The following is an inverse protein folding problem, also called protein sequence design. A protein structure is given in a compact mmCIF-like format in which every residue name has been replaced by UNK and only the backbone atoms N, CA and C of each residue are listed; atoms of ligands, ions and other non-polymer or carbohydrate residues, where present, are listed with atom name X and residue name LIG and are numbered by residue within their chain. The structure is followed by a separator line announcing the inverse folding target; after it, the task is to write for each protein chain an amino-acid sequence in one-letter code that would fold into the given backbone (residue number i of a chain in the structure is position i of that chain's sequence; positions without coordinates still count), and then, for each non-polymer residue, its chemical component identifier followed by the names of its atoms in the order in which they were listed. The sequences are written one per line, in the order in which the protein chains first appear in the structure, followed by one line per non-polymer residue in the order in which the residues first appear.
data_IF_003670709415
#
_entry.id   IF_003670709415
#
_cell.length_a   1.000
_cell.length_b   1.000
_cell.length_c   1.000
_cell.angle_alpha   90.00
_cell.angle_beta   90.00
_cell.angle_gamma   90.00
#
_symmetry.space_group_name_H-M   'P 1'
#
loop_
_entity.id
_entity.type
_entity.pdbx_description
1 polymer ?
#
# COMPACT_ATOMS: atom_id res chain seq x y z
N UNK A 1 -23.44 0.09 -9.89
CA UNK A 1 -22.97 -1.44 -10.26
C UNK A 1 -22.80 -1.09 -11.74
N UNK A 2 -21.40 -1.49 -12.27
CA UNK A 2 -21.24 -1.39 -14.04
C UNK A 2 -21.68 -2.58 -14.55
N UNK A 3 -22.34 -2.73 -15.78
CA UNK A 3 -22.88 -3.89 -16.00
C UNK A 3 -21.63 -5.02 -16.51
N UNK A 4 -22.36 -6.52 -16.77
CA UNK A 4 -21.34 -7.65 -16.97
C UNK A 4 -20.66 -7.16 -18.74
N UNK A 5 -21.09 -6.57 -19.64
CA UNK A 5 -20.28 -6.46 -20.88
C UNK A 5 -19.33 -5.20 -20.51
N UNK A 6 -20.43 -4.22 -20.00
CA UNK A 6 -18.96 -2.98 -19.66
C UNK A 6 -18.00 -3.69 -18.83
N UNK A 7 -17.77 -4.66 -18.16
CA UNK A 7 -16.14 -5.18 -17.29
C UNK A 7 -15.96 -6.01 -17.79
N UNK A 8 -16.74 -6.81 -18.91
CA UNK A 8 -15.96 -7.65 -20.13
C UNK A 8 -14.75 -6.55 -20.72
N UNK A 9 -15.28 -5.66 -21.53
CA UNK A 9 -14.67 -4.40 -22.41
C UNK A 9 -13.67 -4.02 -21.72
N UNK A 10 -13.74 -3.71 -20.70
CA UNK A 10 -12.81 -2.99 -19.76
C UNK A 10 -11.92 -3.57 -19.46
N UNK A 11 -11.97 -5.14 -18.78
CA UNK A 11 -10.63 -5.90 -18.66
C UNK A 11 -10.35 -6.24 -20.27
N UNK A 12 -10.60 -6.76 -21.34
CA UNK A 12 -9.95 -6.67 -22.32
C UNK A 12 -9.30 -5.62 -23.16
N UNK A 13 -9.90 -4.27 -22.63
CA UNK A 13 -9.31 -3.33 -23.11
C UNK A 13 -7.67 -2.94 -22.28
N UNK A 14 -7.91 -3.47 -20.79
CA UNK A 14 -6.60 -3.56 -19.97
C UNK A 14 -5.61 -5.07 -20.38
N UNK A 15 -5.97 -5.62 -20.69
CA UNK A 15 -5.02 -7.17 -21.16
C UNK A 15 -4.52 -6.59 -22.17
N UNK A 16 -5.47 -5.64 -23.61
CA UNK A 16 -4.11 -5.56 -24.51
C UNK A 16 -3.52 -4.26 -24.54
N UNK A 17 -3.67 -3.26 -23.25
CA UNK A 17 -3.16 -2.10 -23.27
C UNK A 17 -1.68 -2.50 -22.36
N UNK A 18 -1.58 -3.40 -21.17
CA UNK A 18 -0.85 -4.27 -20.76
C UNK A 18 -0.10 -5.04 -21.64
N UNK A 19 -0.59 -5.80 -22.82
CA UNK A 19 0.46 -6.35 -23.44
C UNK A 19 1.53 -5.37 -24.34
N UNK A 20 0.90 -3.97 -24.83
CA UNK A 20 1.60 -3.62 -25.81
C UNK A 20 3.25 -3.12 -25.17
N UNK A 21 4.33 -2.66 -25.99
CA UNK A 21 5.62 -2.57 -25.57
C UNK A 21 5.63 -1.01 -24.67
N UNK A 22 6.86 -1.27 -23.76
CA UNK A 22 6.69 -0.34 -22.97
C UNK A 22 6.71 1.28 -23.38
N UNK A 23 5.85 2.17 -23.23
CA UNK A 23 5.57 3.48 -23.98
C UNK A 23 4.71 3.37 -24.69
N UNK A 24 3.96 2.41 -25.27
CA UNK A 24 3.02 2.60 -26.72
C UNK A 24 1.83 3.11 -26.16
N UNK A 25 1.25 2.73 -24.48
CA UNK A 25 -0.13 3.07 -23.66
C UNK A 25 -0.84 3.96 -24.22
N UNK A 26 0.01 5.05 -25.05
CA UNK A 26 -0.04 6.41 -25.27
C UNK A 26 -1.40 6.33 -26.65
N UNK A 27 -1.57 5.45 -26.95
CA UNK A 27 -2.46 4.91 -28.74
C UNK A 27 -3.44 3.83 -28.10
N UNK A 28 -3.52 3.11 -27.38
CA UNK A 28 -4.40 2.15 -26.84
C UNK A 28 -6.20 3.33 -25.93
N UNK A 29 -6.92 2.97 -27.06
CA UNK A 29 -8.27 3.88 -27.22
C UNK A 29 -8.79 3.63 -25.76
N UNK A 30 -8.83 2.15 -25.71
CA UNK A 30 -9.10 1.86 -24.25
C UNK A 30 -8.71 2.36 -22.63
N UNK A 31 -7.12 2.65 -22.84
CA UNK A 31 -6.51 3.31 -21.90
C UNK A 31 -7.00 4.35 -21.57
N UNK A 32 -6.90 4.96 -22.65
CA UNK A 32 -6.69 6.69 -22.96
C UNK A 32 -8.60 7.06 -21.98
N UNK A 33 -9.57 6.28 -22.08
CA UNK A 33 -10.96 6.48 -21.87
C UNK A 33 -10.28 6.64 -20.25
N UNK A 34 -10.13 5.38 -19.78
CA UNK A 34 -9.94 4.74 -18.54
C UNK A 34 -8.73 6.13 -17.61
N UNK A 35 -7.71 6.47 -18.40
CA UNK A 35 -7.06 7.72 -17.97
C UNK A 35 -8.24 8.95 -17.62
N UNK A 36 -9.06 8.91 -19.08
CA UNK A 36 -10.23 10.61 -18.51
C UNK A 36 -10.35 10.22 -17.24
N UNK A 37 -11.15 8.92 -17.47
CA UNK A 37 -12.19 8.49 -15.80
C UNK A 37 -11.43 9.15 -14.64
N UNK A 38 -10.28 8.68 -14.45
CA UNK A 38 -9.04 8.83 -13.66
C UNK A 38 -8.56 10.07 -13.20
N UNK A 39 -8.57 11.24 -14.53
CA UNK A 39 -8.55 12.33 -14.20
C UNK A 39 -9.65 12.91 -13.38
N UNK A 40 -11.24 12.88 -13.66
CA UNK A 40 -11.88 12.94 -13.38
C UNK A 40 -12.28 12.62 -12.31
N UNK A 41 -12.15 11.21 -11.50
CA UNK A 41 -12.05 11.00 -10.15
C UNK A 41 -10.98 11.71 -9.09
N UNK A 42 -9.94 11.82 -9.94
CA UNK A 42 -8.91 12.49 -9.06
C UNK A 42 -9.13 14.03 -8.84
N UNK A 43 -10.29 14.49 -10.12
CA UNK A 43 -10.66 16.19 -9.61
C UNK A 43 -11.46 16.06 -8.68
N UNK A 44 -12.55 15.17 -8.66
CA UNK A 44 -13.63 15.09 -7.52
C UNK A 44 -13.01 14.90 -6.30
N UNK A 45 -11.85 13.82 -6.38
CA UNK A 45 -11.51 13.85 -5.12
C UNK A 45 -10.32 15.32 -4.50
N UNK A 46 -9.68 15.97 -5.25
CA UNK A 46 -9.20 17.10 -5.05
C UNK A 46 -10.34 18.40 -4.35
N UNK A 47 -11.84 18.49 -4.65
CA UNK A 47 -12.65 19.10 -4.00
C UNK A 47 -12.92 18.84 -2.49
N UNK A 48 -12.21 17.31 -1.81
CA UNK A 48 -12.25 17.10 -0.67
C UNK A 48 -11.21 17.56 -0.02
N UNK A 49 -11.66 18.39 1.87
CA UNK A 49 -10.61 18.39 1.98
C UNK A 49 -10.22 17.43 2.65
N UNK A 50 -11.62 16.75 3.75
CA UNK A 50 -10.84 15.64 4.56
C UNK A 50 -10.60 14.74 3.89
N UNK A 51 -9.66 13.88 4.81
CA UNK A 51 -8.68 12.53 4.56
C UNK A 51 -9.67 11.12 4.64
N UNK A 52 -10.89 11.67 5.09
CA UNK A 52 -11.92 10.22 5.91
C UNK A 52 -12.69 9.99 4.68
N UNK A 53 -13.04 11.82 4.61
CA UNK A 53 -13.86 11.72 3.35
C UNK A 53 -13.98 11.36 2.21
N UNK A 54 -12.17 11.48 1.94
CA UNK A 54 -11.22 10.95 0.70
C UNK A 54 -11.09 9.18 0.48
N UNK A 55 -11.01 8.61 1.73
CA UNK A 55 -10.82 7.22 1.44
C UNK A 55 -12.39 6.70 1.31
N UNK A 56 -13.22 7.38 2.18
CA UNK A 56 -14.68 7.04 1.86
C UNK A 56 -15.35 7.44 -0.21
N UNK A 57 -14.62 8.39 -0.61
CA UNK A 57 -14.81 8.40 -2.11
C UNK A 57 -14.58 7.20 -2.74
N UNK A 58 -12.77 7.25 -2.21
CA UNK A 58 -12.13 5.93 -3.00
C UNK A 58 -12.76 4.96 -2.58
N UNK A 59 -12.78 4.32 -1.50
CA UNK A 59 -13.85 2.76 -1.71
C UNK A 59 -15.00 2.47 -2.80
N UNK A 60 -15.56 3.95 -3.03
CA UNK A 60 -17.09 3.66 -3.65
C UNK A 60 -16.42 3.57 -4.94
N UNK A 61 -15.24 4.28 -5.49
CA UNK A 61 -14.91 4.45 -7.07
C UNK A 61 -13.96 2.90 -7.46
N UNK A 62 -13.28 2.27 -6.39
CA UNK A 62 -11.69 1.44 -6.36
C UNK A 62 -13.23 0.17 -7.53
N UNK A 63 -14.13 -0.09 -6.98
CA UNK A 63 -14.62 -1.52 -7.67
C UNK A 63 -15.00 -0.85 -8.98
N UNK A 64 -14.87 0.33 -9.78
CA UNK A 64 -14.76 0.07 -11.18
C UNK A 64 -13.63 0.23 -11.47
N UNK A 65 -12.29 0.07 -10.90
CA UNK A 65 -11.21 -0.27 -11.68
C UNK A 65 -11.01 -1.29 -11.35
N UNK A 66 -11.68 -2.39 -10.63
CA UNK A 66 -11.37 -3.92 -10.13
C UNK A 66 -11.36 -4.62 -11.94
N UNK A 67 -11.76 -4.09 -12.83
CA UNK A 67 -11.48 -4.95 -14.15
C UNK A 67 -10.35 -4.90 -14.53
N UNK A 68 -10.09 -3.55 -14.73
CA UNK A 68 -8.69 -3.05 -14.93
C UNK A 68 -7.44 -3.80 -14.21
N UNK A 69 -7.71 -3.49 -13.42
CA UNK A 69 -6.60 -3.74 -12.46
C UNK A 69 -6.61 -5.43 -12.46
N UNK A 70 -7.49 -6.19 -12.43
CA UNK A 70 -7.41 -7.79 -12.92
C UNK A 70 -7.05 -8.16 -14.36
N UNK A 71 -7.45 -7.05 -15.14
CA UNK A 71 -6.88 -7.63 -16.68
C UNK A 71 -5.46 -7.35 -16.73
N UNK A 72 -4.76 -6.23 -16.30
CA UNK A 72 -3.47 -5.64 -16.10
C UNK A 72 -2.73 -7.18 -15.30
N UNK A 73 -3.45 -7.68 -14.16
CA UNK A 73 -2.60 -8.52 -12.93
C UNK A 73 -2.99 -9.99 -13.75
N UNK A 74 -3.57 -10.48 -14.17
CA UNK A 74 -3.46 -11.40 -15.60
C UNK A 74 -2.77 -11.58 -16.36
N UNK A 75 -2.13 -10.93 -17.28
CA UNK A 75 -1.90 -10.79 -18.51
C UNK A 75 -0.99 -10.21 -18.91
N UNK A 76 -0.55 -8.62 -18.21
CA UNK A 76 0.61 -7.95 -18.09
C UNK A 76 1.70 -7.96 -18.05
N UNK A 77 3.10 -7.42 -19.11
CA UNK A 77 4.41 -7.70 -19.57
C UNK A 77 5.33 -7.14 -18.71
N UNK A 78 4.25 -6.06 -17.66
CA UNK A 78 5.25 -4.77 -16.98
C UNK A 78 5.14 -3.45 -17.74
N UNK A 79 4.46 -3.38 -18.68
CA UNK A 79 4.33 -1.97 -19.30
C UNK A 79 3.68 -0.81 -18.30
N UNK A 80 4.37 0.70 -18.10
CA UNK A 80 3.98 1.33 -17.54
C UNK A 80 2.61 1.91 -17.38
N UNK A 81 1.89 1.41 -16.26
CA UNK A 81 0.22 1.94 -16.31
C UNK A 81 0.08 2.82 -14.69
N UNK A 82 0.08 4.60 -15.16
CA UNK A 82 -0.43 4.87 -14.13
C UNK A 82 -2.11 4.56 -13.72
N UNK A 83 -2.96 4.27 -14.08
CA UNK A 83 -3.97 3.75 -13.45
C UNK A 83 -3.82 2.76 -12.19
N UNK A 84 -3.34 1.67 -12.93
CA UNK A 84 -2.69 0.14 -11.88
C UNK A 84 -1.81 1.09 -10.65
N UNK A 85 -0.79 1.87 -10.82
CA UNK A 85 0.16 2.49 -9.81
C UNK A 85 -1.09 3.48 -8.86
N UNK A 86 -1.71 4.24 -9.59
CA UNK A 86 -2.29 4.72 -8.73
C UNK A 86 -3.70 4.25 -8.03
N UNK A 87 -4.47 2.91 -8.55
CA UNK A 87 -5.50 2.22 -7.85
C UNK A 87 -4.68 1.49 -6.94
N UNK A 88 -2.94 1.47 -7.04
CA UNK A 88 -2.68 0.62 -5.71
C UNK A 88 -2.38 1.88 -4.27
N UNK A 89 -2.59 2.74 -4.80
CA UNK A 89 -2.25 3.91 -3.40
C UNK A 89 -3.81 4.14 -3.19
N UNK A 90 -4.76 4.14 -3.34
CA UNK A 90 -5.90 4.65 -3.39
C UNK A 90 -6.39 3.10 -2.84
N UNK A 91 -5.77 2.10 -2.90
CA UNK A 91 -6.30 1.04 -1.93
C UNK A 91 -6.07 0.98 -0.61
N UNK A 92 -4.59 1.95 -0.59
CA UNK A 92 -4.29 1.71 0.71
C UNK A 92 -4.97 2.95 1.36
N UNK A 93 -5.30 4.09 0.73
CA UNK A 93 -5.85 5.12 1.44
C UNK A 93 -7.11 4.77 1.90
N UNK A 94 -7.78 3.48 1.05
CA UNK A 94 -8.82 2.99 1.23
C UNK A 94 -9.14 2.23 2.78
N UNK A 95 -7.76 1.41 3.06
CA UNK A 95 -7.69 0.28 4.12
C UNK A 95 -7.89 -0.77 3.57
N UNK A 96 -7.71 -0.98 2.49
CA UNK A 96 -7.53 -2.40 1.12
C UNK A 96 -6.37 -2.58 0.84
N UNK A 97 -5.22 -3.10 2.44
CA UNK A 97 -3.63 -3.27 2.07
C UNK A 97 -3.72 -4.54 1.55
N UNK A 98 -4.75 -5.43 1.85
CA UNK A 98 -4.44 -6.37 0.63
C UNK A 98 -4.66 -6.63 -0.61
N UNK A 99 -5.76 -5.53 -1.19
CA UNK A 99 -5.81 -5.14 -2.66
C UNK A 99 -4.50 -4.45 -3.14
N UNK A 100 -4.02 -3.39 -2.11
CA UNK A 100 -2.76 -3.21 -2.91
C UNK A 100 -1.62 -4.13 -2.52
N UNK A 101 -1.50 -5.08 -1.95
CA UNK A 101 -0.48 -5.82 -2.08
C UNK A 101 -0.27 -6.21 -3.65
N UNK A 102 -1.52 -7.19 -4.01
CA UNK A 102 -1.33 -8.12 -5.22
C UNK A 102 -0.99 -7.27 -6.35
N UNK A 103 -1.09 -5.72 -6.44
CA UNK A 103 -0.43 -5.04 -7.67
C UNK A 103 1.05 -4.86 -6.92
N UNK A 104 1.16 -4.23 -5.83
CA UNK A 104 2.49 -4.35 -5.27
C UNK A 104 3.75 -5.25 -5.51
N UNK A 105 2.48 -6.97 -5.68
CA UNK A 105 3.78 -8.20 -6.14
C UNK A 105 4.41 -7.55 -7.55
N UNK A 106 3.35 -7.41 -8.43
CA UNK A 106 3.78 -7.13 -10.18
C UNK A 106 4.26 -5.76 -9.98
N UNK A 107 3.78 -4.74 -9.13
CA UNK A 107 4.45 -3.62 -9.37
C UNK A 107 6.21 -3.44 -9.54
N UNK A 108 6.85 -4.30 -8.36
CA UNK A 108 8.02 -4.51 -7.86
C UNK A 108 8.55 -5.74 -8.77
N UNK A 109 8.45 -6.94 -9.07
CA UNK A 109 8.91 -7.71 -10.08
C UNK A 109 8.47 -6.77 -11.09
N UNK A 110 8.00 -6.11 -12.02
CA UNK A 110 8.33 -5.50 -13.52
C UNK A 110 8.99 -3.76 -13.41
N UNK A 111 9.14 -3.81 -12.21
CA UNK A 111 9.91 -2.30 -11.82
C UNK A 111 9.03 -0.89 -12.36
N UNK A 112 7.82 -1.23 -11.78
CA UNK A 112 7.28 0.17 -12.36
C UNK A 112 7.74 1.03 -11.57
N UNK A 113 7.42 2.48 -12.29
CA UNK A 113 7.60 3.70 -11.91
C UNK A 113 6.01 4.10 -11.18
N UNK A 114 6.28 4.87 -9.99
CA UNK A 114 4.83 5.93 -9.57
C UNK A 114 5.11 7.09 -10.47
N UNK A 115 3.60 7.28 -10.72
CA UNK A 115 3.24 8.39 -11.72
C UNK A 115 3.25 9.62 -10.95
N UNK A 116 3.84 9.64 -9.87
CA UNK A 116 3.96 11.25 -9.45
C UNK A 116 4.96 11.04 -7.69
N UNK A 117 5.18 12.16 -7.93
CA UNK A 117 6.96 12.53 -6.92
C UNK A 117 7.80 11.65 -7.65
N UNK A 118 8.94 11.56 -6.86
CA UNK A 118 10.04 11.24 -6.98
C UNK A 118 10.82 9.76 -6.41
N UNK A 119 9.77 9.06 -5.45
CA UNK A 119 10.02 7.88 -4.50
C UNK A 119 9.62 6.64 -5.62
N UNK A 120 10.64 5.39 -5.34
CA UNK A 120 10.66 4.23 -5.59
C UNK A 120 9.05 4.12 -5.25
N UNK A 121 8.54 2.85 -6.09
CA UNK A 121 7.07 2.21 -5.84
C UNK A 121 7.62 1.69 -4.45
N UNK A 122 8.61 0.71 -4.13
CA UNK A 122 8.60 0.28 -2.67
C UNK A 122 8.48 1.24 -1.30
N UNK A 123 9.24 1.98 -2.00
CA UNK A 123 9.28 3.43 -0.68
C UNK A 123 8.22 4.28 -0.82
N UNK A 124 7.45 4.68 -1.58
CA UNK A 124 6.00 4.94 -1.92
C UNK A 124 5.06 4.16 -1.32
N UNK A 125 4.89 2.82 -1.55
CA UNK A 125 4.23 1.52 -1.07
C UNK A 125 4.03 1.70 0.78
N UNK A 126 5.51 1.31 1.07
CA UNK A 126 5.95 1.33 2.51
C UNK A 126 5.14 1.82 3.38
N UNK A 127 5.64 2.83 2.67
CA UNK A 127 5.52 4.27 3.80
C UNK A 127 3.80 4.90 3.69
N UNK A 128 3.13 4.55 2.54
CA UNK A 128 1.75 4.95 2.56
C UNK A 128 0.87 3.87 3.39
N UNK A 129 1.39 2.72 3.07
CA UNK A 129 0.81 1.62 3.71
C UNK A 129 1.18 1.87 6.00
N UNK A 130 2.45 2.44 6.23
CA UNK A 130 2.89 2.28 7.59
C UNK A 130 1.92 3.54 7.90
N UNK A 131 1.74 4.78 7.25
CA UNK A 131 1.18 6.15 7.78
C UNK A 131 -0.24 5.59 7.63
N UNK A 132 -1.21 5.02 6.87
CA UNK A 132 -2.81 4.31 6.76
C UNK A 132 -2.96 3.47 8.09
N UNK A 133 -1.85 2.53 8.25
CA UNK A 133 -1.72 1.49 9.78
C UNK A 133 -1.74 2.52 10.67
N UNK A 134 -0.84 3.32 10.90
CA UNK A 134 -0.63 4.29 12.14
C UNK A 134 -2.13 4.99 12.58
N UNK A 135 -2.49 5.24 11.41
CA UNK A 135 -3.59 6.10 11.54
C UNK A 135 -5.13 5.36 12.04
N UNK A 136 -5.03 4.00 11.50
CA UNK A 136 -6.05 3.05 11.82
C UNK A 136 -6.00 2.97 12.98
N UNK A 137 -4.68 2.43 13.84
CA UNK A 137 -4.51 1.93 14.70
C UNK A 137 -4.87 3.42 15.58
N UNK A 138 -4.87 4.42 15.56
CA UNK A 138 -4.68 5.38 16.27
C UNK A 138 -6.17 5.65 16.56
N UNK A 139 -6.86 5.27 15.90
CA UNK A 139 -8.39 5.56 15.96
C UNK A 139 -9.36 4.35 16.13
N UNK A 140 -8.10 3.40 16.65
CA UNK A 140 -8.84 2.17 17.44
C UNK A 140 -9.43 1.37 16.38
N UNK A 141 -9.32 0.90 15.11
CA UNK A 141 -9.48 0.72 14.25
C UNK A 141 -8.59 -0.67 13.96
N UNK A 142 -8.93 -2.30 13.87
CA UNK A 142 -8.09 -3.17 14.03
C UNK A 142 -7.08 -2.88 12.59
N UNK A 143 -5.82 -3.58 13.09
CA UNK A 143 -5.08 -3.55 11.80
C UNK A 143 -4.36 -4.76 11.86
N UNK A 144 -4.49 -5.09 10.71
CA UNK A 144 -3.97 -6.83 10.33
C UNK A 144 -2.11 -7.25 10.66
N UNK A 145 -1.92 -7.77 11.66
CA UNK A 145 -0.18 -7.84 12.16
C UNK A 145 -0.15 -8.67 10.34
N UNK A 146 -0.57 -9.70 10.10
CA UNK A 146 -0.44 -10.81 8.63
C UNK A 146 0.08 -9.63 7.65
N UNK A 147 -0.70 -8.79 7.60
CA UNK A 147 -0.56 -8.19 6.34
C UNK A 147 0.81 -7.17 6.39
N UNK A 148 0.76 -6.66 7.68
CA UNK A 148 1.75 -5.82 8.05
C UNK A 148 3.47 -6.72 7.59
N UNK A 149 3.34 -7.97 7.95
CA UNK A 149 4.56 -9.04 7.73
C UNK A 149 4.30 -8.93 6.30
N UNK A 150 3.19 -9.56 5.66
CA UNK A 150 3.73 -9.23 4.33
C UNK A 150 4.04 -8.46 3.59
N UNK A 151 3.79 -7.48 3.92
CA UNK A 151 4.43 -5.83 3.45
C UNK A 151 5.58 -5.90 3.99
N UNK A 152 6.18 -6.04 4.73
CA UNK A 152 7.95 -6.12 5.31
C UNK A 152 8.61 -7.50 4.63
N UNK A 153 7.74 -8.35 4.39
CA UNK A 153 8.64 -9.17 3.18
C UNK A 153 8.49 -8.72 1.60
N UNK A 154 7.05 -8.48 1.59
CA UNK A 154 7.38 -7.64 0.03
C UNK A 154 8.45 -7.10 -0.09
N UNK A 155 8.84 -5.71 0.52
CA UNK A 155 9.85 -4.94 0.51
C UNK A 155 11.19 -5.11 0.99
N UNK A 156 11.36 -6.32 1.49
CA UNK A 156 12.73 -6.70 1.97
C UNK A 156 13.79 -5.89 1.36
N UNK A 157 13.67 -6.27 0.01
CA UNK A 157 14.66 -5.84 -1.11
C UNK A 157 14.53 -4.78 -1.93
N UNK A 158 13.54 -3.95 -1.49
CA UNK A 158 13.14 -2.58 -1.96
C UNK A 158 14.01 -1.43 -1.23
N UNK A 159 14.70 -0.88 -1.86
CA UNK A 159 15.50 0.12 -1.18
C UNK A 159 14.57 1.77 -1.13
N UNK A 160 14.77 1.99 -0.23
CA UNK A 160 13.81 3.51 0.84
C UNK A 160 15.17 3.89 1.60
N UNK A 161 14.74 5.03 2.31
CA UNK A 161 15.08 5.75 3.35
C UNK A 161 15.23 4.55 4.85
N UNK A 162 16.25 4.94 5.57
CA UNK A 162 15.89 3.83 6.77
C UNK A 162 14.50 3.92 7.31
N UNK A 163 14.32 5.59 7.69
CA UNK A 163 13.29 6.04 8.34
C UNK A 163 12.06 5.36 7.94
N UNK A 164 11.79 5.76 6.76
CA UNK A 164 10.55 4.58 6.38
C UNK A 164 10.55 3.09 7.00
N UNK A 165 12.01 2.57 6.55
CA UNK A 165 11.97 1.21 6.85
C UNK A 165 11.62 1.21 8.44
N UNK A 166 11.99 1.91 9.32
CA UNK A 166 12.18 2.08 10.71
C UNK A 166 10.48 2.29 10.83
N UNK A 167 9.59 3.00 10.56
CA UNK A 167 8.17 3.41 10.59
C UNK A 167 7.91 2.20 10.23
N UNK A 168 8.03 1.53 9.52
CA UNK A 168 7.04 0.03 9.34
C UNK A 168 7.47 -1.26 10.34
N UNK A 169 8.65 -1.23 10.90
CA UNK A 169 9.07 -1.94 11.97
C UNK A 169 8.43 -1.52 13.24
N UNK A 170 8.25 -0.24 13.24
CA UNK A 170 7.99 0.44 15.01
C UNK A 170 6.11 -0.21 14.51
N UNK A 171 5.64 0.21 13.87
CA UNK A 171 4.38 -0.12 13.47
C UNK A 171 4.26 -1.44 13.41
N UNK A 172 4.58 -2.60 13.20
CA UNK A 172 4.39 -4.04 13.40
C UNK A 172 5.01 -4.42 14.86
N UNK A 173 5.86 -3.60 15.60
CA UNK A 173 6.43 -4.02 17.03
C UNK A 173 5.13 -3.33 18.17
N UNK A 174 4.41 -2.28 17.38
CA UNK A 174 3.30 -1.84 18.19
C UNK A 174 1.89 -3.23 17.83
N UNK A 175 2.07 -3.66 16.82
CA UNK A 175 0.60 -4.01 16.75
C UNK A 175 0.94 -5.75 17.49
N UNK A 176 1.96 -5.86 17.56
CA UNK A 176 2.75 -7.75 18.38
C UNK A 176 2.34 -6.91 19.72
N UNK A 177 2.65 -5.76 20.34
CA UNK A 177 1.85 -5.18 21.52
C UNK A 177 0.82 -5.28 22.12
N UNK A 178 0.12 -4.80 21.15
CA UNK A 178 -1.29 -4.82 21.47
C UNK A 178 -2.05 -6.01 21.35
N UNK A 179 -1.52 -7.16 20.74
CA UNK A 179 -1.93 -8.45 20.61
C UNK A 179 -1.07 -9.42 22.04
N UNK A 180 -0.61 -8.83 22.81
CA UNK A 180 0.33 -9.69 24.47
C UNK A 180 1.50 -10.09 23.49
N UNK A 181 1.90 -9.87 22.68
CA UNK A 181 3.25 -10.51 22.06
C UNK A 181 4.61 -9.56 21.90
N UNK A 182 5.01 -9.44 23.62
CA UNK A 182 5.59 -8.91 24.08
C UNK A 182 7.23 -8.64 22.90
N UNK A 183 7.74 -10.07 23.59
CA UNK A 183 8.90 -10.48 23.05
C UNK A 183 9.01 -10.17 21.46
N UNK A 184 7.88 -10.26 20.28
CA UNK A 184 8.02 -9.95 19.45
C UNK A 184 8.39 -8.21 19.09
N UNK A 185 7.01 -8.25 19.97
CA UNK A 185 6.97 -6.47 20.07
C UNK A 185 8.29 -6.04 20.11
N UNK A 186 9.36 -6.60 21.08
CA UNK A 186 10.60 -5.87 21.74
C UNK A 186 11.68 -5.75 20.23
N UNK A 187 11.25 -7.36 19.68
CA UNK A 187 12.53 -7.42 18.48
C UNK A 187 12.22 -6.39 17.04
N UNK A 188 10.70 -5.90 17.13
CA UNK A 188 10.53 -5.20 16.15
C UNK A 188 11.17 -3.86 16.45
N UNK A 189 10.65 -3.20 17.51
CA UNK A 189 10.81 -1.94 18.24
C UNK A 189 12.35 -1.67 18.02
N UNK A 190 13.33 -2.60 18.70
CA UNK A 190 14.76 -2.95 18.47
C UNK A 190 15.19 -2.57 17.04
N UNK A 191 14.49 -3.38 16.12
CA UNK A 191 14.83 -2.85 14.34
C UNK A 191 14.59 -1.47 13.96
N UNK A 192 13.10 -1.04 14.81
CA UNK A 192 13.15 0.36 14.16
C UNK A 192 13.96 1.44 14.65
N UNK A 193 14.36 1.38 16.16
CA UNK A 193 15.28 2.16 16.74
C UNK A 193 17.02 1.97 16.00
N UNK A 194 17.45 0.83 15.77
CA UNK A 194 18.27 0.41 14.72
C UNK A 194 19.13 1.14 13.35
N UNK A 195 17.58 1.03 12.36
CA UNK A 195 17.45 2.16 11.37
C UNK A 195 17.12 3.61 11.75
N UNK A 196 16.39 3.88 12.47
CA UNK A 196 16.28 4.95 12.91
C UNK A 196 16.65 5.62 14.53
N UNK A 197 17.43 6.29 15.21
CA UNK A 197 17.83 6.74 16.57
C UNK A 197 16.64 8.09 17.05
N UNK A 198 16.05 8.27 15.85
CA UNK A 198 15.00 9.00 16.47
C UNK A 198 13.52 8.67 16.01
N UNK A 199 13.38 7.18 15.73
CA UNK A 199 12.20 6.72 15.88
C UNK A 199 11.10 6.80 16.79
N UNK A 200 11.45 7.08 18.01
CA UNK A 200 10.58 7.37 19.20
C UNK A 200 10.59 6.68 20.18
N UNK A 201 10.92 5.09 20.01
CA UNK A 201 10.57 3.67 20.60
C UNK A 201 11.23 3.52 21.71
N UNK A 202 12.29 4.07 22.41
CA UNK A 202 13.38 3.53 23.64
C UNK A 202 12.40 3.42 24.75
N UNK A 203 11.88 4.50 25.04
CA UNK A 203 10.80 3.89 26.44
C UNK A 203 9.98 2.88 26.03
N UNK A 204 9.32 2.63 24.79
CA UNK A 204 8.90 1.63 24.70
C UNK A 204 9.29 0.34 25.08
N UNK A 205 10.42 0.03 24.79
CA UNK A 205 11.49 -0.68 24.59
C UNK A 205 11.60 -0.81 26.02
N UNK A 206 12.08 -0.28 27.03
CA UNK A 206 12.82 -0.26 28.38
C UNK A 206 11.29 -0.73 28.78
N UNK A 207 9.75 -0.34 28.82
CA UNK A 207 8.54 -0.78 29.63
C UNK A 207 8.53 -2.08 28.64
N UNK A 208 9.00 -2.72 27.88
CA UNK A 208 8.52 -4.06 27.32
C UNK A 208 10.14 -4.94 27.87
N UNK A 209 10.91 -4.47 27.68
CA UNK A 209 12.10 -5.44 28.61
C UNK A 209 11.91 -5.51 30.16
N UNK A 210 11.54 -4.42 30.60
CA UNK A 210 10.66 -4.51 32.14
C UNK A 210 9.67 -5.79 32.28
N UNK A 211 8.31 -5.45 31.75
CA UNK A 211 7.61 -6.20 31.34
C UNK A 211 7.22 -8.05 31.10
N UNK A 212 8.69 -8.07 30.22
CA UNK A 212 9.31 -9.49 30.21
C UNK A 212 9.99 -9.82 31.23
N UNK A 213 10.97 -9.06 32.23
CA UNK A 213 11.71 -10.07 33.10
C UNK A 213 10.58 -10.05 34.51
N UNK A 214 9.43 -9.38 34.28
CA UNK A 214 9.07 -9.54 35.44
C UNK A 214 8.09 -10.90 35.00
N UNK A 215 7.62 -10.97 34.03
CA UNK A 215 6.96 -12.17 33.28
C UNK A 215 7.24 -13.26 33.58
N UNK A 216 8.66 -13.11 33.06
CA UNK A 216 10.17 -14.37 33.34
C UNK A 216 10.31 -14.44 34.41
N UNK A 217 10.01 -14.20 35.59
CA UNK A 217 10.75 -13.90 36.93
C UNK A 217 9.62 -14.64 38.08
N UNK A 218 8.37 -14.54 37.61
CA UNK A 218 7.34 -15.28 38.31
C UNK A 218 6.94 -16.60 37.96
#
# INVERSE_FOLDING_TARGET
MISPCRRHMLRQSAIIAAQQAAGQLTHATGYELQMQKLNADKQALHKIQSFQDKAALKRKLLPEYAPWVSGVLAEGNGAQDAILMTVMIWRIDAGDIAGALNIARYAFKHRLAMPFGTRTAGCAFTEEVTDQAVRARTAGEPVSIELMLDVLKLTDAEDMPDKVRAQLHKIIGYLYRDGGKNTLALERLKSALILDGKSGVKKDIERLESAIKKASGS
#
